data_IF_658645015582
#
_entry.id   IF_658645015582
#
_cell.length_a   1.000
_cell.length_b   1.000
_cell.length_c   1.000
_cell.angle_alpha   90.00
_cell.angle_beta   90.00
_cell.angle_gamma   90.00
#
_symmetry.space_group_name_H-M   'P 1'
#
loop_
_entity.id
_entity.type
_entity.pdbx_description
1 polymer ?
#
# COMPACT_ATOMS: atom_id res chain seq x y z
N UNK A 1 -3.40 24.98 18.70
CA UNK A 1 -2.23 25.12 18.15
C UNK A 1 -1.16 23.88 18.73
N UNK A 2 -0.51 22.79 17.45
CA UNK A 2 0.41 21.88 18.21
C UNK A 2 1.92 22.21 17.75
N UNK A 3 2.81 22.14 18.50
CA UNK A 3 4.37 21.96 17.92
C UNK A 3 4.26 20.45 17.58
N UNK A 4 5.46 21.03 16.34
CA UNK A 4 5.83 19.70 15.39
C UNK A 4 6.31 18.35 16.00
N UNK A 5 6.84 18.45 17.41
CA UNK A 5 7.10 17.55 18.21
C UNK A 5 5.77 16.50 18.80
N UNK A 6 4.86 17.66 19.20
CA UNK A 6 3.23 17.03 19.78
C UNK A 6 2.63 16.49 18.46
N UNK A 7 2.93 16.53 17.00
CA UNK A 7 2.34 16.50 16.14
C UNK A 7 2.94 14.92 15.71
N UNK A 8 4.53 14.95 15.77
CA UNK A 8 5.05 13.58 15.58
C UNK A 8 4.99 12.80 16.13
N UNK A 9 4.42 13.09 17.68
CA UNK A 9 4.04 11.83 18.90
C UNK A 9 3.03 11.26 18.72
N UNK A 10 1.59 12.00 17.93
CA UNK A 10 0.39 11.98 17.87
C UNK A 10 0.55 11.26 16.66
N UNK A 11 0.94 11.20 15.54
CA UNK A 11 1.02 10.57 14.25
C UNK A 11 1.85 9.44 14.66
N UNK A 12 2.85 8.93 15.48
CA UNK A 12 3.81 8.08 15.81
C UNK A 12 5.22 8.13 14.51
N UNK A 13 5.11 9.47 14.17
CA UNK A 13 6.15 9.65 12.84
C UNK A 13 7.67 10.35 13.52
N UNK A 14 8.55 10.55 12.75
CA UNK A 14 9.72 11.21 12.99
C UNK A 14 9.32 12.90 13.02
N UNK A 15 10.07 13.51 13.88
CA UNK A 15 9.98 14.84 12.92
C UNK A 15 10.58 15.12 11.99
N UNK A 16 11.99 14.18 11.56
CA UNK A 16 12.22 14.94 10.76
C UNK A 16 11.43 14.52 9.03
N UNK A 17 10.22 13.57 8.98
CA UNK A 17 9.21 13.04 8.45
C UNK A 17 8.29 14.52 8.03
N UNK A 18 7.51 15.23 9.28
CA UNK A 18 6.71 15.92 9.13
C UNK A 18 7.73 17.56 8.61
N UNK A 19 9.40 17.62 8.69
CA UNK A 19 10.27 18.17 7.76
C UNK A 19 9.62 18.63 6.40
N UNK A 20 9.91 16.97 6.40
CA UNK A 20 9.93 16.64 4.87
C UNK A 20 8.58 16.88 4.05
N UNK A 21 7.52 16.64 4.98
CA UNK A 21 6.35 16.93 3.91
C UNK A 21 6.27 18.53 4.00
N UNK A 22 6.32 19.54 4.82
CA UNK A 22 6.60 20.81 4.75
C UNK A 22 7.61 21.40 3.85
N UNK A 23 8.45 20.83 3.49
CA UNK A 23 9.50 21.51 2.25
C UNK A 23 8.74 20.58 1.11
N UNK A 24 7.95 19.69 0.99
CA UNK A 24 6.91 19.25 -0.07
C UNK A 24 6.16 19.85 -0.61
N UNK A 25 5.74 21.24 0.38
CA UNK A 25 4.41 21.80 0.42
C UNK A 25 3.36 21.48 0.70
N UNK A 26 3.22 20.30 1.25
CA UNK A 26 1.88 19.61 2.00
C UNK A 26 1.14 20.19 2.79
N UNK A 27 1.46 21.53 3.03
CA UNK A 27 1.16 21.87 4.53
C UNK A 27 1.68 23.93 3.83
N UNK A 28 0.47 24.06 3.15
CA UNK A 28 0.80 25.59 2.62
C UNK A 28 0.80 26.64 3.03
N UNK A 29 -0.31 26.59 4.09
CA UNK A 29 -0.45 27.58 4.68
C UNK A 29 -0.67 27.82 6.34
N UNK A 30 0.81 27.09 6.54
CA UNK A 30 1.17 26.48 7.84
C UNK A 30 1.69 27.70 8.19
N UNK A 31 0.70 28.13 9.85
CA UNK A 31 1.79 29.23 10.54
C UNK A 31 3.26 29.08 11.29
N UNK A 32 3.72 30.10 11.34
CA UNK A 32 4.87 30.25 11.88
C UNK A 32 4.96 31.15 12.83
N UNK A 33 5.62 30.70 14.35
CA UNK A 33 5.78 31.87 15.09
C UNK A 33 7.07 31.89 15.72
N UNK A 34 7.59 33.03 15.48
CA UNK A 34 9.28 33.25 15.42
C UNK A 34 9.95 32.22 14.62
N UNK A 35 9.47 31.83 13.34
CA UNK A 35 9.97 30.99 12.87
C UNK A 35 9.83 30.13 13.28
N UNK A 36 8.80 29.05 14.26
CA UNK A 36 8.47 27.92 14.90
C UNK A 36 7.63 27.41 13.88
N UNK A 37 7.22 26.24 13.20
CA UNK A 37 5.94 25.50 12.81
C UNK A 37 5.08 25.41 13.87
N UNK A 38 3.75 25.99 13.52
CA UNK A 38 2.92 26.04 14.42
C UNK A 38 1.97 24.76 13.48
N UNK A 39 1.30 23.68 13.67
CA UNK A 39 0.16 22.77 13.38
C UNK A 39 -1.33 23.30 14.15
N UNK A 40 -2.53 23.54 12.65
CA UNK A 40 -3.75 23.68 13.29
C UNK A 40 -4.48 22.56 12.99
N UNK A 41 -6.13 22.82 13.31
CA UNK A 41 -6.51 21.57 12.78
C UNK A 41 -6.30 21.27 11.26
N UNK A 42 -6.35 22.53 10.61
CA UNK A 42 -6.31 22.27 8.71
C UNK A 42 -5.00 21.40 8.39
N UNK A 43 -3.94 21.70 9.06
CA UNK A 43 -2.57 20.81 9.07
C UNK A 43 -2.90 19.41 9.77
N UNK A 44 -3.37 19.17 10.85
CA UNK A 44 -3.98 17.70 11.24
C UNK A 44 -4.69 16.99 10.36
N UNK A 45 -5.76 17.49 9.77
CA UNK A 45 -6.82 16.50 8.63
C UNK A 45 -5.87 16.73 7.34
N UNK A 46 -4.93 17.66 7.38
CA UNK A 46 -3.81 17.48 5.48
C UNK A 46 -3.29 16.32 6.34
N UNK A 47 -3.07 15.86 7.25
CA UNK A 47 -1.84 14.68 8.00
C UNK A 47 -2.00 13.31 7.88
N UNK A 48 -3.56 13.65 8.28
CA UNK A 48 -4.69 12.23 8.02
C UNK A 48 -4.55 11.90 7.28
N UNK A 49 -5.05 12.46 5.82
CA UNK A 49 -5.02 12.53 4.31
C UNK A 49 -3.54 11.61 4.08
N UNK A 50 -2.61 12.23 3.99
CA UNK A 50 -1.31 12.41 3.25
C UNK A 50 -1.05 10.81 4.13
N UNK A 51 -1.41 10.14 5.42
CA UNK A 51 -1.18 9.44 5.90
C UNK A 51 -1.70 8.27 5.31
N UNK A 52 -3.03 8.47 5.42
CA UNK A 52 -4.06 7.41 4.20
C UNK A 52 -3.56 6.99 2.98
N UNK A 53 -3.16 8.13 2.09
CA UNK A 53 -2.54 8.09 0.48
C UNK A 53 -1.64 7.12 0.82
N UNK A 54 -0.30 7.39 1.83
CA UNK A 54 0.65 7.12 1.92
C UNK A 54 0.43 5.53 2.05
N UNK A 55 -0.62 4.90 2.55
CA UNK A 55 -0.70 3.53 3.17
C UNK A 55 -1.46 2.63 2.17
N UNK A 56 -1.92 3.60 1.16
CA UNK A 56 -2.48 2.94 -0.51
C UNK A 56 -1.47 3.15 -1.37
N UNK A 57 -0.06 3.51 -0.91
CA UNK A 57 0.96 3.21 -2.25
C UNK A 57 1.16 4.51 -2.48
N UNK A 58 1.02 5.54 -2.33
CA UNK A 58 0.89 6.58 -3.17
C UNK A 58 2.44 7.49 -2.48
N UNK A 59 2.87 8.34 -4.09
CA UNK A 59 3.70 8.43 -3.82
C UNK A 59 3.74 10.29 -3.49
N UNK A 60 4.54 11.14 -3.07
CA UNK A 60 4.28 12.32 -2.13
C UNK A 60 3.81 13.27 -2.99
N UNK A 61 4.80 13.42 -4.82
CA UNK A 61 4.28 14.48 -5.18
C UNK A 61 2.78 14.11 -5.89
N UNK A 62 2.10 12.61 -6.00
CA UNK A 62 1.08 12.71 -5.95
C UNK A 62 -0.25 13.06 -4.85
N UNK A 63 0.61 12.71 -3.64
CA UNK A 63 -0.49 13.35 -2.50
C UNK A 63 -0.82 14.80 -2.59
N UNK A 64 0.37 15.42 -2.73
CA UNK A 64 0.63 16.83 -3.39
C UNK A 64 -0.51 17.36 -4.40
N UNK A 65 -0.21 16.74 -5.68
CA UNK A 65 -1.12 17.16 -6.61
C UNK A 65 -2.75 16.95 -6.83
N UNK A 66 -3.19 15.74 -5.53
CA UNK A 66 -4.16 15.66 -5.02
C UNK A 66 -4.75 16.84 -4.31
N UNK A 67 -4.07 17.03 -3.39
CA UNK A 67 -4.10 18.07 -2.28
C UNK A 67 -4.50 19.65 -3.51
N UNK A 68 -4.05 19.70 -4.07
CA UNK A 68 -3.87 20.69 -5.52
C UNK A 68 -5.16 21.01 -5.63
N UNK A 69 -5.43 20.14 -6.42
CA UNK A 69 -7.02 19.66 -7.07
C UNK A 69 -8.12 19.63 -6.32
N UNK A 70 -8.00 19.70 -4.90
CA UNK A 70 -9.03 19.48 -3.54
C UNK A 70 -8.59 21.22 -3.33
N UNK A 71 -8.11 21.96 -3.20
CA UNK A 71 -7.60 23.09 -3.13
C UNK A 71 -8.68 23.99 -5.20
N UNK A 72 -8.12 23.50 -5.70
CA UNK A 72 -9.03 23.98 -6.92
C UNK A 72 -10.57 23.80 -7.17
N UNK A 73 -11.34 22.47 -6.20
CA UNK A 73 -12.38 22.65 -5.93
C UNK A 73 -12.96 21.58 -7.29
N UNK A 74 -14.34 21.70 -7.43
CA UNK A 74 -15.39 20.13 -7.81
C UNK A 74 -15.09 20.21 -9.46
N UNK A 75 -13.80 21.08 -10.04
CA UNK A 75 -13.56 21.40 -11.48
C UNK A 75 -12.67 19.61 -11.67
N UNK A 76 -11.98 19.72 -10.34
CA UNK A 76 -11.57 18.85 -10.90
C UNK A 76 -11.71 17.04 -10.03
N UNK A 77 -12.32 16.95 -9.48
CA UNK A 77 -13.44 16.25 -9.33
C UNK A 77 -13.03 14.60 -10.40
N UNK A 78 -13.24 14.71 -11.82
CA UNK A 78 -12.58 13.70 -12.64
C UNK A 78 -10.98 13.39 -12.51
N UNK A 79 -10.27 14.25 -12.14
CA UNK A 79 -8.63 13.89 -12.30
C UNK A 79 -9.02 13.41 -10.89
N UNK A 80 -9.28 13.46 -9.90
CA UNK A 80 -9.06 12.92 -8.73
C UNK A 80 -9.56 11.42 -8.57
N UNK A 81 -10.73 11.39 -8.95
CA UNK A 81 -11.31 10.15 -9.67
C UNK A 81 -10.26 9.36 -10.24
N UNK A 82 -9.62 9.58 -11.39
CA UNK A 82 -8.99 8.93 -12.27
C UNK A 82 -7.63 8.48 -11.28
N UNK A 83 -7.07 9.56 -10.55
CA UNK A 83 -5.84 9.19 -9.75
C UNK A 83 -5.76 7.83 -9.12
N UNK A 84 -7.66 7.68 -8.50
CA UNK A 84 -7.44 6.75 -7.38
C UNK A 84 -7.67 6.02 -7.79
N UNK A 85 -8.42 5.44 -9.27
CA UNK A 85 -8.85 4.34 -10.31
C UNK A 85 -7.45 3.51 -10.34
N UNK A 86 -6.78 4.55 -11.47
CA UNK A 86 -4.96 3.77 -11.52
C UNK A 86 -4.48 3.50 -10.49
N UNK A 87 -4.94 4.07 -9.46
CA UNK A 87 -3.72 3.37 -8.01
C UNK A 87 -4.63 2.31 -7.14
N UNK A 88 -5.85 1.59 -7.12
CA UNK A 88 -6.79 0.67 -7.03
C UNK A 88 -6.46 -0.61 -8.00
N UNK A 89 -6.31 -0.23 -9.63
CA UNK A 89 -6.06 -1.32 -10.65
C UNK A 89 -4.33 -1.35 -10.40
N UNK A 90 -3.30 -0.91 -10.02
CA UNK A 90 -2.42 -1.21 -9.39
C UNK A 90 -2.22 -1.75 -8.72
N UNK A 91 -2.81 -2.14 -7.50
CA UNK A 91 -3.33 -2.59 -6.29
C UNK A 91 -3.68 -3.87 -6.40
N UNK A 92 -4.67 -4.15 -7.14
CA UNK A 92 -5.33 -5.24 -7.76
C UNK A 92 -4.73 -6.11 -8.52
N UNK A 93 -3.76 -5.69 -9.15
CA UNK A 93 -2.36 -6.19 -9.91
C UNK A 93 -1.72 -6.40 -8.78
N UNK A 94 -1.22 -6.01 -7.53
CA UNK A 94 -0.23 -6.24 -7.07
C UNK A 94 -0.85 -7.23 -5.97
N UNK A 95 -1.80 -7.21 -5.60
CA UNK A 95 -2.76 -8.69 -4.85
C UNK A 95 -2.78 -9.96 -5.73
N UNK A 96 -3.16 -10.26 -6.93
CA UNK A 96 -3.44 -10.98 -7.57
C UNK A 96 -1.22 -11.73 -7.82
N UNK A 97 -0.79 -10.86 -7.96
CA UNK A 97 -0.02 -11.55 -7.79
C UNK A 97 1.44 -12.16 -6.96
N UNK A 98 0.75 -11.32 -5.54
CA UNK A 98 1.18 -11.72 -4.45
C UNK A 98 -0.04 -13.36 -4.00
N UNK A 99 -1.46 -13.23 -4.25
CA UNK A 99 -1.73 -14.37 -4.38
C UNK A 99 -1.18 -15.68 -5.28
N UNK A 100 -0.67 -15.91 -6.64
CA UNK A 100 0.01 -16.59 -7.31
C UNK A 100 0.96 -16.89 -6.60
N UNK A 101 1.78 -16.20 -5.70
CA UNK A 101 3.04 -16.21 -5.36
C UNK A 101 2.88 -17.37 -3.92
N UNK A 102 1.76 -17.22 -2.90
CA UNK A 102 0.96 -17.49 -2.11
C UNK A 102 0.72 -19.02 -2.50
N UNK A 103 0.12 -19.21 -3.26
CA UNK A 103 -0.71 -20.35 -3.95
C UNK A 103 0.85 -20.95 -4.17
N UNK A 104 1.75 -20.30 -5.21
CA UNK A 104 3.06 -21.50 -4.81
C UNK A 104 3.30 -22.26 -3.41
N UNK A 105 3.14 -21.17 -2.73
CA UNK A 105 3.69 -21.56 -1.18
C UNK A 105 3.02 -23.03 -0.70
N UNK A 106 1.63 -22.55 -1.22
CA UNK A 106 0.62 -23.67 -0.61
C UNK A 106 0.76 -25.21 -1.27
N UNK A 107 0.74 -25.30 -2.45
CA UNK A 107 1.28 -26.24 -3.38
C UNK A 107 2.28 -27.00 -2.63
N UNK A 108 3.90 -25.96 -2.29
CA UNK A 108 4.85 -26.21 -2.30
C UNK A 108 4.98 -26.86 -0.94
N UNK A 109 4.43 -26.81 0.35
CA UNK A 109 3.87 -26.83 1.42
C UNK A 109 3.54 -28.97 1.15
N UNK A 110 2.74 -28.49 0.69
CA UNK A 110 1.62 -29.62 -0.01
C UNK A 110 2.35 -30.89 -0.20
N UNK A 111 3.42 -30.13 -1.25
CA UNK A 111 3.73 -31.67 -1.87
C UNK A 111 5.03 -32.16 -1.24
N UNK A 112 5.73 -31.13 -0.30
CA UNK A 112 7.00 -31.85 0.59
C UNK A 112 6.31 -32.57 1.64
N UNK A 113 5.43 -32.12 2.50
CA UNK A 113 4.57 -32.80 3.76
C UNK A 113 4.33 -34.36 2.92
N UNK A 114 3.78 -34.28 1.62
CA UNK A 114 3.72 -35.88 0.84
C UNK A 114 5.11 -36.45 0.93
N UNK A 115 6.08 -35.59 0.60
CA UNK A 115 7.44 -36.45 0.25
C UNK A 115 7.73 -36.96 1.17
N UNK A 116 8.15 -36.05 2.54
CA UNK A 116 8.24 -36.65 3.58
C UNK A 116 7.63 -37.98 4.12
N UNK A 117 6.56 -37.85 3.70
CA UNK A 117 4.82 -39.53 4.51
C UNK A 117 5.86 -40.55 3.39
N UNK A 118 5.54 -40.20 2.38
CA UNK A 118 6.47 -41.11 1.15
C UNK A 118 7.64 -41.41 0.88
N UNK A 119 8.71 -40.82 1.51
CA UNK A 119 9.45 -40.73 1.67
C UNK A 119 11.12 -40.38 0.49
N UNK A 120 9.79 -40.68 -0.58
CA UNK A 120 10.58 -40.23 -2.12
C UNK A 120 9.49 -39.32 -2.81
N UNK A 121 9.52 -38.42 -4.16
CA UNK A 121 8.85 -37.42 -4.82
C UNK A 121 8.13 -38.82 -6.11
N UNK A 122 8.16 -39.67 -6.43
CA UNK A 122 8.10 -40.90 -7.32
C UNK A 122 6.28 -40.39 -7.60
N UNK A 123 5.30 -40.57 -6.92
CA UNK A 123 4.01 -40.74 -7.15
C UNK A 123 3.55 -39.23 -7.15
N UNK A 124 4.26 -38.32 -6.27
CA UNK A 124 3.77 -36.70 -6.33
C UNK A 124 4.16 -36.50 -8.03
N UNK A 125 5.30 -36.01 -8.40
CA UNK A 125 5.69 -36.49 -9.86
C UNK A 125 5.12 -36.94 -10.97
N UNK A 126 4.32 -38.16 -10.40
CA UNK A 126 2.94 -38.48 -11.40
C UNK A 126 2.25 -37.81 -11.40
N UNK A 127 1.99 -37.25 -10.53
CA UNK A 127 0.20 -36.23 -10.12
C UNK A 127 0.97 -34.86 -10.97
N UNK A 128 1.75 -34.69 -11.20
CA UNK A 128 1.60 -32.85 -11.84
C UNK A 128 1.86 -33.12 -13.79
N UNK A 129 1.11 -31.92 -13.88
CA UNK A 129 0.43 -30.89 -13.79
C UNK A 129 -0.82 -31.49 -13.52
N UNK A 130 -2.02 -32.30 -14.07
CA UNK A 130 -3.43 -32.21 -13.57
C UNK A 130 -3.91 -33.30 -12.92
N UNK A 131 -3.32 -33.90 -12.14
CA UNK A 131 -3.56 -34.87 -10.84
C UNK A 131 -3.35 -34.69 -10.05
N UNK A 132 -3.52 -33.69 -9.67
CA UNK A 132 -2.65 -33.27 -8.07
C UNK A 132 -4.65 -33.47 -7.12
N UNK A 133 -4.80 -33.24 -5.93
CA UNK A 133 -6.35 -33.01 -5.43
C UNK A 133 -6.68 -31.76 -5.32
N UNK A 134 -8.01 -31.67 -5.40
CA UNK A 134 -8.93 -31.03 -6.38
C UNK A 134 -8.20 -28.99 -5.76
N UNK A 135 -7.98 -29.02 -4.12
CA UNK A 135 -7.59 -27.63 -3.40
C UNK A 135 -6.21 -27.41 -4.02
N UNK A 136 -5.70 -28.13 -4.51
CA UNK A 136 -3.96 -28.28 -4.62
C UNK A 136 -3.74 -27.76 -6.38
N UNK A 137 -4.69 -28.82 -6.60
CA UNK A 137 -4.59 -28.56 -8.44
C UNK A 137 -4.91 -26.81 -8.57
N UNK A 138 -6.07 -26.68 -7.78
CA UNK A 138 -6.39 -25.09 -8.56
C UNK A 138 -5.37 -24.12 -8.48
N UNK A 139 -4.85 -24.25 -6.88
CA UNK A 139 -3.11 -23.34 -6.09
C UNK A 139 -2.42 -23.83 -7.17
N UNK A 140 -1.80 -25.01 -7.72
CA UNK A 140 -1.06 -24.96 -8.87
C UNK A 140 -1.08 -24.35 -10.18
N UNK A 141 -2.32 -24.46 -10.33
CA UNK A 141 -3.01 -23.75 -11.77
C UNK A 141 -2.95 -22.35 -12.00
N UNK A 142 -3.10 -21.98 -11.01
CA UNK A 142 -3.22 -20.00 -10.70
C UNK A 142 -1.72 -19.73 -10.70
N UNK A 143 -0.56 -20.46 -9.40
CA UNK A 143 0.47 -19.99 -9.34
C UNK A 143 1.31 -20.11 -10.91
N UNK A 144 0.87 -21.00 -12.20
CA UNK A 144 1.29 -20.79 -13.39
C UNK A 144 0.72 -20.54 -14.31
N UNK A 145 -0.29 -19.83 -13.67
CA UNK A 145 -1.28 -18.92 -14.58
C UNK A 145 -0.60 -17.70 -15.03
#
# INVERSE_FOLDING_TARGET
MYSIGQVAEMFGLPISTLRYYDKQGLFPNMERVSGIRKFGDTEIEALRVIECLKKAGMEIKDIRQFMDWCAEGPSTYPQRKAMFEERKAHMEAEIAHMNRALDMLRFKCWYYEQAIQDGNEDRLKALIPDHLPKGIQKAYENAHS
#
